data_IF_020053354616
#
_entry.id   IF_020053354616
#
_cell.length_a   1.000
_cell.length_b   1.000
_cell.length_c   1.000
_cell.angle_alpha   90.00
_cell.angle_beta   90.00
_cell.angle_gamma   90.00
#
_symmetry.space_group_name_H-M   'P 1'
#
loop_
_entity.id
_entity.type
_entity.pdbx_description
1 polymer ?
#
# COMPACT_ATOMS: atom_id res chain seq x y z
N UNK A 1 -10.64 21.61 6.43
CA UNK A 1 -11.39 21.02 4.88
C UNK A 1 -11.48 19.66 5.20
N UNK A 2 -13.19 19.46 4.85
CA UNK A 2 -13.34 17.96 4.87
C UNK A 2 -12.53 16.86 4.01
N UNK A 3 -11.12 16.38 4.44
CA UNK A 3 -10.84 15.42 3.77
C UNK A 3 -11.45 14.50 3.03
N UNK A 4 -11.83 14.42 1.53
CA UNK A 4 -12.74 13.30 0.84
C UNK A 4 -11.63 11.98 1.12
N UNK A 5 -12.38 11.01 1.66
CA UNK A 5 -11.80 9.79 1.79
C UNK A 5 -12.54 9.75 0.67
N UNK A 6 -11.54 8.16 0.09
CA UNK A 6 -12.44 7.43 -1.21
C UNK A 6 -12.46 6.19 -0.41
N UNK A 7 -13.90 5.77 -0.65
CA UNK A 7 -14.10 4.55 -0.11
C UNK A 7 -13.43 3.49 -0.26
N UNK A 8 -12.49 3.26 -1.27
CA UNK A 8 -11.15 2.24 -1.33
C UNK A 8 -9.96 2.30 -0.26
N UNK A 9 -10.10 3.55 0.51
CA UNK A 9 -8.86 3.65 1.24
C UNK A 9 -8.99 2.48 2.22
N UNK A 10 -9.69 2.12 3.17
CA UNK A 10 -9.88 1.21 4.11
C UNK A 10 -9.68 -0.29 3.38
N UNK A 11 -9.81 -0.44 1.81
CA UNK A 11 -9.98 -2.10 1.26
C UNK A 11 -7.98 -1.49 0.71
N UNK A 12 -7.64 -0.71 0.10
CA UNK A 12 -6.01 -0.39 0.00
C UNK A 12 -5.31 -0.68 1.25
N UNK A 13 -5.59 -0.15 2.55
CA UNK A 13 -5.09 -0.01 3.63
C UNK A 13 -5.08 -1.50 4.13
N UNK A 14 -6.31 -2.66 4.09
CA UNK A 14 -5.94 -3.98 4.27
C UNK A 14 -5.55 -4.73 3.46
N UNK A 15 -5.26 -3.97 2.33
CA UNK A 15 -4.09 -4.89 1.27
C UNK A 15 -2.86 -4.74 1.74
N UNK A 16 -2.54 -3.75 2.33
CA UNK A 16 -1.35 -3.78 2.68
C UNK A 16 -0.50 -3.71 3.75
N UNK A 17 -1.45 -4.14 5.07
CA UNK A 17 -1.34 -4.49 6.18
C UNK A 17 -1.48 -3.17 7.12
N UNK A 18 -1.79 -2.20 6.56
CA UNK A 18 -1.39 -0.72 7.08
C UNK A 18 -2.93 -0.27 7.74
N UNK A 19 -2.89 -0.13 9.08
CA UNK A 19 -4.15 -0.39 10.14
C UNK A 19 -4.77 1.39 9.73
N UNK A 20 -6.66 1.30 9.77
CA UNK A 20 -6.69 2.39 9.23
C UNK A 20 -6.56 4.03 9.70
N UNK A 21 -6.08 4.46 10.80
CA UNK A 21 -5.42 5.35 11.32
C UNK A 21 -4.31 5.76 10.54
N UNK A 22 -3.15 5.36 10.40
CA UNK A 22 -2.12 5.10 9.72
C UNK A 22 -2.26 5.23 7.82
N UNK A 23 -3.45 4.45 7.52
CA UNK A 23 -3.86 5.05 6.37
C UNK A 23 -4.31 6.44 5.94
N UNK A 24 -5.55 7.06 7.39
CA UNK A 24 -5.41 8.28 7.09
C UNK A 24 -4.33 9.53 7.13
N UNK A 25 -2.99 9.06 7.74
CA UNK A 25 -2.04 9.84 7.72
C UNK A 25 -1.28 10.12 6.49
N UNK A 26 -1.46 8.16 6.26
CA UNK A 26 -0.70 8.42 4.21
C UNK A 26 -1.46 9.08 3.14
N UNK A 27 -3.23 9.19 3.36
CA UNK A 27 -3.66 10.21 2.60
C UNK A 27 -3.60 11.18 2.77
N UNK A 28 -3.65 12.13 3.66
CA UNK A 28 -3.47 13.50 4.30
C UNK A 28 -2.07 13.68 3.89
N UNK A 29 -1.23 12.88 3.95
CA UNK A 29 0.48 13.04 2.74
C UNK A 29 0.19 13.16 1.18
N UNK A 30 -0.46 12.41 0.75
CA UNK A 30 -0.58 12.43 -1.00
C UNK A 30 -1.39 13.52 -1.35
N UNK A 31 -2.30 13.89 -0.26
CA UNK A 31 -3.30 15.32 -0.92
C UNK A 31 -1.76 16.19 -0.98
N UNK A 32 -1.25 16.16 0.32
CA UNK A 32 -0.26 17.39 0.43
C UNK A 32 0.55 17.36 -0.57
N UNK A 33 1.32 16.44 -1.01
CA UNK A 33 2.30 16.05 -2.45
C UNK A 33 1.58 16.48 -3.98
N UNK A 34 0.11 16.03 -4.19
CA UNK A 34 -0.47 16.20 -4.80
C UNK A 34 -0.92 17.64 -5.25
N UNK A 35 -1.14 18.46 -3.94
CA UNK A 35 -1.66 19.98 -3.94
C UNK A 35 -0.47 20.60 -4.29
N UNK A 36 0.78 20.56 -4.17
CA UNK A 36 1.90 20.85 -4.63
C UNK A 36 2.36 21.21 -5.92
N UNK A 37 1.84 19.24 -6.81
CA UNK A 37 2.24 19.29 -8.24
C UNK A 37 1.07 19.66 -9.09
N UNK A 38 -0.24 19.94 -8.38
CA UNK A 38 -1.48 20.39 -9.49
C UNK A 38 -1.48 21.52 -9.06
N UNK A 39 -1.39 22.49 -9.53
CA UNK A 39 -1.82 23.97 -10.10
C UNK A 39 -3.33 24.13 -9.54
N UNK A 40 -4.55 23.41 -9.77
CA UNK A 40 -6.05 23.40 -9.30
C UNK A 40 -6.39 22.20 -8.69
N UNK A 41 -7.00 22.84 -7.72
CA UNK A 41 -7.54 21.89 -6.51
C UNK A 41 -8.44 21.02 -6.82
N UNK A 42 -9.07 20.24 -6.13
CA UNK A 42 -9.98 18.99 -6.62
C UNK A 42 -10.51 18.64 -8.41
N UNK A 43 -9.38 18.97 -9.45
CA UNK A 43 -9.15 18.41 -10.73
C UNK A 43 -9.48 17.04 -10.40
N UNK A 44 -9.48 16.37 -12.00
CA UNK A 44 -9.19 15.15 -11.85
C UNK A 44 -8.25 14.97 -12.34
N UNK A 45 -6.95 15.46 -12.20
CA UNK A 45 -5.72 15.22 -12.38
C UNK A 45 -4.90 15.61 -10.94
N UNK A 46 -5.77 16.39 -9.91
CA UNK A 46 -5.18 16.23 -8.84
C UNK A 46 -5.56 14.91 -8.04
N UNK A 47 -6.90 14.66 -8.25
CA UNK A 47 -7.44 13.20 -7.52
C UNK A 47 -6.55 12.37 -8.06
N UNK A 48 -6.28 12.16 -9.25
CA UNK A 48 -5.64 10.86 -10.04
C UNK A 48 -4.07 10.81 -9.34
N UNK A 49 -3.27 12.28 -9.51
CA UNK A 49 -2.05 12.63 -8.63
C UNK A 49 -1.94 11.65 -7.11
N UNK A 50 -2.95 12.00 -6.02
CA UNK A 50 -3.58 11.93 -4.45
C UNK A 50 -3.48 10.30 -4.62
N UNK A 51 -4.30 9.45 -5.54
CA UNK A 51 -4.53 8.33 -5.56
C UNK A 51 -3.09 7.62 -5.81
N UNK A 52 -2.63 8.09 -7.33
CA UNK A 52 -1.23 7.31 -7.15
C UNK A 52 -0.22 7.11 -6.22
N UNK A 53 0.37 8.46 -5.42
CA UNK A 53 0.79 8.31 -4.63
C UNK A 53 0.46 7.79 -3.18
N UNK A 54 -1.19 7.20 -2.94
CA UNK A 54 -1.17 6.94 -2.02
C UNK A 54 -0.81 5.52 -2.11
N UNK A 55 -1.23 4.94 -3.59
CA UNK A 55 -0.59 3.22 -3.99
C UNK A 55 0.85 3.12 -3.55
N UNK A 56 1.49 4.24 -4.06
CA UNK A 56 3.01 4.36 -4.06
C UNK A 56 3.42 4.01 -2.55
N UNK A 57 2.93 4.82 -1.57
CA UNK A 57 3.41 4.89 0.14
C UNK A 57 2.45 3.62 0.28
N UNK A 58 1.76 2.84 0.00
CA UNK A 58 0.94 1.42 0.61
C UNK A 58 1.86 0.55 0.22
N UNK A 59 2.15 0.55 -0.75
CA UNK A 59 3.10 -0.41 -1.48
C UNK A 59 4.34 -0.53 -1.06
N UNK A 60 5.36 0.67 -0.55
CA UNK A 60 5.87 0.81 0.33
C UNK A 60 5.89 -0.19 1.45
N UNK A 61 5.13 0.34 2.14
CA UNK A 61 4.78 -0.28 3.49
C UNK A 61 4.33 -1.81 2.98
N UNK A 62 3.65 -1.90 2.24
CA UNK A 62 3.51 -3.88 2.11
C UNK A 62 4.80 -4.15 1.59
N UNK A 63 5.99 -3.60 0.75
CA UNK A 63 7.13 -4.70 0.43
C UNK A 63 7.86 -4.19 2.32
N UNK A 64 8.09 -3.31 3.01
CA UNK A 64 8.53 -3.27 4.38
C UNK A 64 8.09 -4.34 5.29
N UNK A 65 6.47 -4.70 5.07
CA UNK A 65 5.63 -5.80 5.94
C UNK A 65 6.44 -7.66 5.40
N UNK A 66 6.89 -7.14 4.23
CA UNK A 66 6.84 -8.63 3.57
C UNK A 66 8.36 -8.55 4.16
N UNK A 67 9.09 -7.93 4.44
CA UNK A 67 10.74 -7.79 4.42
C UNK A 67 10.82 -8.01 5.86
N UNK A 68 9.86 -7.38 6.79
CA UNK A 68 9.59 -7.44 7.94
C UNK A 68 9.31 -9.02 8.85
N UNK A 69 8.84 -9.86 7.86
CA UNK A 69 8.86 -10.84 8.02
C UNK A 69 10.05 -11.94 7.63
N UNK A 70 10.56 -12.41 9.31
CA UNK A 70 11.54 -13.58 9.34
C UNK A 70 11.07 -14.58 9.47
N UNK A 71 10.64 -15.35 7.69
CA UNK A 71 9.80 -16.37 7.32
C UNK A 71 10.50 -16.78 5.92
N UNK A 72 11.15 -16.56 5.35
CA UNK A 72 11.63 -17.07 3.50
C UNK A 72 12.69 -17.45 4.11
N UNK A 73 13.90 -18.00 4.83
CA UNK A 73 15.08 -18.31 5.00
C UNK A 73 14.61 -19.72 4.98
N UNK A 74 14.89 -20.81 4.25
CA UNK A 74 14.86 -22.23 4.09
C UNK A 74 14.05 -23.02 5.18
N UNK A 75 13.47 -23.71 4.09
CA UNK A 75 12.71 -25.34 4.55
C UNK A 75 13.05 -26.46 3.57
N UNK A 76 13.81 -26.71 3.03
CA UNK A 76 13.62 -27.96 2.02
C UNK A 76 13.31 -29.07 3.12
N UNK A 77 11.75 -29.09 2.44
CA UNK A 77 11.76 -30.64 2.92
C UNK A 77 11.73 -31.48 2.07
N UNK A 78 12.51 -32.30 2.65
CA UNK A 78 12.92 -33.64 1.61
C UNK A 78 11.40 -34.30 1.47
N UNK A 79 11.25 -34.54 0.27
CA UNK A 79 10.42 -35.62 -0.54
C UNK A 79 10.94 -36.96 -0.34
N UNK A 80 10.67 -38.17 0.00
CA UNK A 80 10.74 -39.41 0.26
C UNK A 80 10.81 -40.23 -0.72
N UNK A 81 12.00 -40.90 -1.23
CA UNK A 81 11.93 -42.10 -2.18
C UNK A 81 10.93 -42.92 -2.92
N UNK A 82 10.42 -42.56 -3.87
CA UNK A 82 9.28 -43.76 -4.72
C UNK A 82 10.34 -43.93 -5.84
N UNK A 83 11.46 -45.08 -6.41
CA UNK A 83 11.60 -45.57 -7.55
C UNK A 83 11.53 -47.16 -6.84
N UNK A 84 9.77 -47.49 -7.61
CA UNK A 84 9.91 -48.54 -7.81
C UNK A 84 8.48 -48.92 -9.05
N UNK A 85 8.65 -49.74 -9.84
CA UNK A 85 8.14 -50.31 -11.10
C UNK A 85 7.82 -49.65 -12.48
#
# INVERSE_FOLDING_TARGET
MKQRYPKILSWLAGRAGVPDDKAEGVWADALRVASGECAVADSPEYWQAAVDHLRASLAGHSRAASLASPGAAGASRRQPDVCMA
#
